data_IF_165544285851
#
_entry.id   IF_165544285851
#
_cell.length_a   1.000
_cell.length_b   1.000
_cell.length_c   1.000
_cell.angle_alpha   90.00
_cell.angle_beta   90.00
_cell.angle_gamma   90.00
#
_symmetry.space_group_name_H-M   'P 1'
#
loop_
_entity.id
_entity.type
_entity.pdbx_description
1 polymer ?
#
# COMPACT_ATOMS: atom_id res chain seq x y z
N UNK A 1 -0.17 7.46 -6.67
CA UNK A 1 -0.63 7.39 -5.07
C UNK A 1 -0.47 6.55 -4.78
N UNK A 2 -1.26 5.14 -4.55
CA UNK A 2 -0.94 3.99 -3.60
C UNK A 2 0.56 3.31 -4.60
N UNK A 3 0.60 3.58 -5.53
CA UNK A 3 1.85 2.53 -6.47
C UNK A 3 2.78 3.11 -6.03
N UNK A 4 3.13 4.65 -6.04
CA UNK A 4 4.24 5.32 -5.61
C UNK A 4 4.46 5.42 -4.00
N UNK A 5 3.23 5.38 -3.32
CA UNK A 5 3.19 5.36 -2.15
C UNK A 5 3.90 3.60 -1.00
N UNK A 6 2.94 2.85 -1.77
CA UNK A 6 4.12 1.64 -2.09
C UNK A 6 5.20 1.70 -1.99
N UNK A 7 5.85 2.06 -3.35
CA UNK A 7 7.48 2.00 -3.57
C UNK A 7 7.88 2.22 -2.86
N UNK A 8 7.79 3.78 -2.01
CA UNK A 8 8.53 4.70 -0.80
C UNK A 8 8.71 4.15 0.11
N UNK A 9 7.33 3.20 0.54
CA UNK A 9 7.72 2.82 1.83
C UNK A 9 8.59 1.35 1.79
N UNK A 10 8.29 0.53 0.86
CA UNK A 10 8.92 -0.37 0.70
C UNK A 10 10.70 -0.35 0.41
N UNK A 11 11.16 0.77 -0.23
CA UNK A 11 12.11 1.21 -0.36
C UNK A 11 13.03 1.73 1.06
N UNK A 12 12.33 2.46 1.77
CA UNK A 12 12.24 2.60 3.22
C UNK A 12 12.70 1.76 4.04
N UNK A 13 11.64 0.61 3.67
CA UNK A 13 12.58 -0.54 4.86
C UNK A 13 13.26 -1.02 4.14
N UNK A 14 14.23 -1.65 3.33
CA UNK A 14 15.05 -2.28 2.63
C UNK A 14 14.32 -3.48 2.59
N UNK A 15 13.40 -3.52 1.88
CA UNK A 15 12.62 -4.82 0.79
C UNK A 15 13.04 -5.06 -0.38
N UNK A 16 13.44 -5.42 -0.88
CA UNK A 16 13.37 -5.85 -2.18
C UNK A 16 11.67 -5.67 -2.79
N UNK A 17 11.95 -6.10 -4.34
CA UNK A 17 10.70 -6.84 -5.29
C UNK A 17 10.37 -7.66 -4.67
N UNK A 18 11.29 -8.69 -4.79
CA UNK A 18 11.03 -10.04 -5.00
C UNK A 18 10.70 -10.43 -3.10
N UNK A 19 11.34 -9.64 -2.12
CA UNK A 19 11.15 -10.10 -0.90
C UNK A 19 9.83 -9.99 -0.94
N UNK A 20 8.90 -8.24 -1.32
CA UNK A 20 7.43 -8.82 -1.38
C UNK A 20 6.76 -9.65 -1.62
N UNK A 21 6.89 -10.07 -2.95
CA UNK A 21 6.28 -10.76 -3.93
C UNK A 21 6.87 -12.12 -3.00
N UNK A 22 7.69 -12.56 -2.48
CA UNK A 22 7.44 -13.75 -1.31
C UNK A 22 6.74 -13.35 -0.42
N UNK A 23 6.66 -12.74 0.42
CA UNK A 23 6.23 -12.43 1.64
C UNK A 23 4.36 -12.54 1.34
N UNK A 24 4.00 -11.73 -0.13
CA UNK A 24 2.73 -11.52 -0.36
C UNK A 24 2.38 -13.03 -0.97
N UNK A 25 2.95 -14.13 -1.53
CA UNK A 25 2.84 -14.99 -1.61
C UNK A 25 2.28 -15.03 -3.15
N UNK A 26 2.78 -14.14 -3.96
CA UNK A 26 2.70 -13.93 -5.33
C UNK A 26 4.17 -13.97 -6.57
N UNK A 27 4.02 -13.63 -7.23
CA UNK A 27 4.87 -13.82 -8.26
C UNK A 27 5.41 -12.25 -8.80
N UNK A 28 6.50 -12.13 -8.82
CA UNK A 28 7.34 -11.04 -8.63
C UNK A 28 6.79 -10.09 -9.89
N UNK A 29 6.50 -10.61 -11.00
CA UNK A 29 5.37 -10.22 -12.10
C UNK A 29 4.50 -9.35 -11.34
N UNK A 30 3.61 -9.91 -10.83
CA UNK A 30 2.48 -9.64 -10.06
C UNK A 30 2.56 -8.37 -9.41
N UNK A 31 3.93 -8.43 -8.38
CA UNK A 31 4.12 -7.48 -7.55
C UNK A 31 4.24 -6.58 -8.24
N UNK A 32 5.18 -6.18 -9.05
CA UNK A 32 5.67 -5.63 -9.88
C UNK A 32 4.50 -4.31 -10.52
N UNK A 33 3.40 -5.08 -10.73
CA UNK A 33 2.09 -4.78 -11.44
C UNK A 33 1.67 -3.69 -10.39
N UNK A 34 2.08 -3.90 -9.14
CA UNK A 34 1.23 -2.98 -8.23
C UNK A 34 1.88 -1.81 -8.34
N UNK A 35 2.98 -1.80 -8.49
CA UNK A 35 4.34 -0.47 -8.12
C UNK A 35 3.93 -0.03 -9.90
N UNK A 36 3.57 -0.59 -10.45
CA UNK A 36 3.65 0.17 -11.78
C UNK A 36 2.29 0.80 -11.81
N UNK A 37 1.18 0.61 -11.38
CA UNK A 37 -0.34 1.05 -11.25
C UNK A 37 -0.75 0.45 -12.63
N UNK A 38 -0.18 -0.62 -12.68
CA UNK A 38 -0.95 -1.26 -13.89
C UNK A 38 -1.80 -2.13 -13.51
N UNK A 39 -2.17 -2.98 -11.53
CA UNK A 39 -2.85 -3.59 -10.98
C UNK A 39 -3.10 -3.25 -9.85
N UNK A 40 -4.64 -3.11 -9.21
CA UNK A 40 -4.52 -3.06 -8.00
C UNK A 40 -4.76 -3.93 -7.35
N UNK A 41 -4.20 -4.05 -5.95
CA UNK A 41 -3.98 -5.17 -5.39
C UNK A 41 -5.70 -5.63 -4.19
N UNK A 42 -6.37 -6.50 -4.22
CA UNK A 42 -7.33 -6.72 -3.17
C UNK A 42 -7.27 -6.46 -1.95
N UNK A 43 -8.29 -5.99 -1.40
CA UNK A 43 -8.28 -5.37 0.30
C UNK A 43 -7.65 -6.58 0.58
N UNK A 44 -7.28 -7.71 0.95
CA UNK A 44 -6.77 -8.75 1.74
C UNK A 44 -5.55 -8.71 1.17
N UNK A 45 -4.75 -8.65 0.08
CA UNK A 45 -3.76 -8.14 0.35
C UNK A 45 -2.71 -6.66 0.63
N UNK A 46 -3.87 -5.49 0.44
CA UNK A 46 -3.33 -4.64 1.15
C UNK A 46 -3.25 -4.24 2.42
N UNK A 47 -4.08 -5.04 2.84
CA UNK A 47 -4.11 -5.52 4.57
C UNK A 47 -2.56 -6.02 4.86
N UNK A 48 -2.42 -6.95 3.93
CA UNK A 48 -1.04 -7.90 3.98
C UNK A 48 -0.03 -7.03 3.69
N UNK A 49 -0.26 -5.90 3.32
CA UNK A 49 1.07 -5.23 2.65
C UNK A 49 1.22 -4.37 3.88
N UNK A 50 0.50 -3.68 4.31
CA UNK A 50 -0.13 -2.59 5.80
C UNK A 50 0.36 -3.68 6.76
N UNK A 51 0.64 -4.70 6.70
CA UNK A 51 1.07 -5.57 8.27
C UNK A 51 2.43 -5.48 7.89
N UNK A 52 2.95 -5.76 6.94
CA UNK A 52 4.26 -5.82 6.73
C UNK A 52 5.26 -5.10 6.88
N UNK A 53 4.57 -3.41 6.30
CA UNK A 53 5.34 -2.60 6.52
C UNK A 53 5.25 -1.66 8.21
N UNK A 54 3.90 -2.42 8.88
CA UNK A 54 3.58 -1.99 10.08
C UNK A 54 3.10 -0.49 9.85
N UNK A 55 1.86 0.00 8.39
CA UNK A 55 1.80 1.13 8.70
C UNK A 55 0.12 1.00 8.81
N UNK A 56 -0.74 2.21 8.85
CA UNK A 56 -1.50 1.96 8.47
C UNK A 56 -2.35 1.84 7.06
N UNK A 57 -3.31 1.39 6.77
CA UNK A 57 -4.07 1.02 5.69
C UNK A 57 -4.33 2.97 5.01
N UNK A 58 -4.65 3.64 5.88
CA UNK A 58 -4.89 4.84 5.25
C UNK A 58 -3.65 5.69 4.86
N UNK A 59 -2.48 5.52 5.37
CA UNK A 59 -1.39 6.26 4.79
C UNK A 59 -0.78 5.01 3.82
N UNK A 60 -1.04 3.79 3.57
CA UNK A 60 -0.66 3.28 2.55
C UNK A 60 -0.93 3.83 1.49
N UNK A 61 -2.98 4.16 1.51
CA UNK A 61 -3.68 4.39 0.32
C UNK A 61 -3.66 6.11 0.13
N UNK A 62 -2.92 6.61 0.75
CA UNK A 62 -2.29 7.75 0.55
C UNK A 62 -3.69 8.72 1.32
N UNK A 63 -3.95 8.31 1.82
CA UNK A 63 -5.79 9.20 2.22
C UNK A 63 -5.67 9.80 3.70
N UNK A 64 -4.38 10.04 3.76
CA UNK A 64 -4.08 10.64 5.23
C UNK A 64 -4.52 12.47 4.86
N UNK A 65 -4.51 13.25 3.98
CA UNK A 65 -4.54 14.91 3.51
C UNK A 65 -6.25 14.51 3.25
N UNK A 66 -6.63 13.50 2.36
CA UNK A 66 -8.59 12.95 2.44
C UNK A 66 -9.29 12.90 4.13
N UNK A 67 -8.38 12.55 5.40
CA UNK A 67 -9.05 11.95 6.12
C UNK A 67 -8.48 13.61 7.13
N UNK A 68 -7.66 13.87 6.79
CA UNK A 68 -7.51 15.73 7.66
C UNK A 68 -7.93 16.45 6.84
N UNK A 69 -8.75 16.22 5.92
CA UNK A 69 -9.68 17.64 5.10
C UNK A 69 -11.18 17.64 5.50
N UNK A 70 -11.13 16.49 5.35
CA UNK A 70 -12.51 15.79 5.99
C UNK A 70 -12.71 15.69 7.37
N UNK A 71 -12.19 15.93 8.47
CA UNK A 71 -12.36 15.77 9.73
C UNK A 71 -12.95 16.31 10.61
N UNK A 72 -13.67 17.33 10.26
CA UNK A 72 -14.88 18.08 10.46
C UNK A 72 -16.25 17.60 10.50
N UNK A 73 -16.35 16.95 8.77
CA UNK A 73 -17.35 16.25 8.18
C UNK A 73 -17.35 14.63 8.52
N UNK A 74 -16.35 14.48 8.70
CA UNK A 74 -16.51 12.82 8.69
C UNK A 74 -17.41 12.40 9.58
N UNK A 75 -17.83 12.95 10.70
CA UNK A 75 -19.08 12.27 11.31
C UNK A 75 -19.86 11.82 10.63
N UNK A 76 -20.38 12.40 9.60
CA UNK A 76 -21.58 11.92 8.77
C UNK A 76 -21.00 10.71 8.27
N UNK A 77 -20.14 9.88 8.49
CA UNK A 77 -20.15 8.17 8.39
C UNK A 77 -19.48 7.61 8.62
#
# INVERSE_FOLDING_TARGET
>A
MFSKRLREVRMKSGLTQQNMADKLGISLNAYQKYEQAERSPSLDCLVSIADIFCVSLDYLLCRDDFIKSHATSSDEH
#
